data_IF_231510369371
#
_entry.id   IF_231510369371
#
_cell.length_a   1.000
_cell.length_b   1.000
_cell.length_c   1.000
_cell.angle_alpha   90.00
_cell.angle_beta   90.00
_cell.angle_gamma   90.00
#
_symmetry.space_group_name_H-M   'P 1'
#
loop_
_entity.id
_entity.type
_entity.pdbx_description
1 polymer ?
2 non-polymer ?
3 non-polymer ?
4 non-polymer ?
5 water ?
#
# COMPACT_ATOMS: atom_id res chain seq x y z
N UNK A 3 11.38 -19.71 5.56
CA UNK A 3 11.05 -19.68 6.98
C UNK A 3 10.15 -18.50 7.37
N UNK A 4 10.43 -17.27 6.87
CA UNK A 4 9.50 -16.17 7.17
C UNK A 4 8.11 -16.37 6.57
N UNK A 5 8.04 -16.70 5.28
CA UNK A 5 6.74 -16.93 4.65
C UNK A 5 6.05 -18.14 5.26
N UNK A 6 6.82 -19.19 5.56
CA UNK A 6 6.25 -20.38 6.18
C UNK A 6 5.66 -20.05 7.55
N UNK A 7 6.28 -19.14 8.29
CA UNK A 7 5.73 -18.68 9.55
C UNK A 7 4.51 -17.78 9.32
N UNK A 8 4.51 -17.01 8.23
CA UNK A 8 3.43 -16.06 7.98
C UNK A 8 2.12 -16.78 7.70
N UNK A 9 2.15 -17.79 6.84
CA UNK A 9 0.94 -18.55 6.54
C UNK A 9 0.49 -19.39 7.73
N UNK A 10 1.43 -19.76 8.61
CA UNK A 10 1.05 -20.53 9.80
C UNK A 10 0.29 -19.67 10.80
N UNK A 11 0.69 -18.41 10.95
CA UNK A 11 -0.04 -17.49 11.82
C UNK A 11 -1.40 -17.15 11.22
N UNK A 12 -1.50 -17.14 9.89
CA UNK A 12 -2.80 -16.96 9.25
C UNK A 12 -3.79 -18.02 9.68
N UNK A 13 -3.33 -19.27 9.78
CA UNK A 13 -4.18 -20.33 10.32
C UNK A 13 -4.55 -20.05 11.76
N UNK A 14 -3.60 -19.50 12.54
CA UNK A 14 -3.88 -19.17 13.93
C UNK A 14 -4.87 -18.02 14.04
N UNK A 15 -4.76 -17.03 13.16
CA UNK A 15 -5.67 -15.89 13.19
C UNK A 15 -7.04 -16.28 12.68
N UNK A 16 -7.10 -17.05 11.59
CA UNK A 16 -8.38 -17.45 11.02
C UNK A 16 -9.15 -18.35 11.98
N UNK A 17 -8.44 -19.23 12.70
CA UNK A 17 -9.12 -20.13 13.63
C UNK A 17 -9.77 -19.36 14.77
N UNK A 18 -9.08 -18.34 15.29
CA UNK A 18 -9.66 -17.55 16.37
C UNK A 18 -10.86 -16.75 15.89
N UNK A 19 -10.77 -16.13 14.71
CA UNK A 19 -11.85 -15.28 14.23
C UNK A 19 -13.11 -16.09 13.95
N UNK A 20 -12.97 -17.26 13.34
CA UNK A 20 -14.13 -18.07 12.99
C UNK A 20 -14.72 -18.76 14.21
N UNK A 21 -13.88 -19.29 15.10
CA UNK A 21 -14.39 -19.93 16.31
C UNK A 21 -15.10 -18.91 17.20
N UNK A 22 -14.59 -17.69 17.27
CA UNK A 22 -15.27 -16.64 18.03
C UNK A 22 -16.66 -16.39 17.49
N UNK A 23 -16.82 -16.43 16.15
CA UNK A 23 -18.14 -16.28 15.56
C UNK A 23 -19.04 -17.47 15.89
N UNK A 24 -18.46 -18.66 16.00
CA UNK A 24 -19.26 -19.85 16.30
C UNK A 24 -19.67 -19.90 17.76
N UNK A 25 -18.77 -19.50 18.66
CA UNK A 25 -19.00 -19.65 20.09
C UNK A 25 -19.62 -18.41 20.73
N UNK A 26 -19.10 -17.22 20.42
CA UNK A 26 -19.53 -15.99 21.07
C UNK A 26 -20.37 -15.09 20.18
N UNK A 27 -20.66 -15.49 18.95
CA UNK A 27 -21.49 -14.69 18.06
C UNK A 27 -22.68 -15.43 17.49
N UNK A 28 -22.88 -16.70 17.86
CA UNK A 28 -24.09 -17.46 17.52
C UNK A 28 -24.28 -17.56 16.00
N UNK A 29 -23.21 -17.91 15.31
CA UNK A 29 -23.23 -18.05 13.85
C UNK A 29 -23.31 -19.52 13.47
N UNK A 30 -24.14 -19.81 12.47
CA UNK A 30 -24.30 -21.17 11.99
C UNK A 30 -23.08 -21.59 11.18
N UNK A 31 -22.81 -22.90 11.09
CA UNK A 31 -21.65 -23.36 10.31
C UNK A 31 -21.70 -22.99 8.84
N UNK A 32 -22.89 -22.84 8.27
CA UNK A 32 -23.00 -22.47 6.86
C UNK A 32 -22.34 -21.12 6.59
N UNK A 33 -22.67 -20.11 7.40
CA UNK A 33 -22.06 -18.79 7.23
C UNK A 33 -20.61 -18.79 7.69
N UNK A 34 -20.24 -19.67 8.63
CA UNK A 34 -18.85 -19.75 9.06
C UNK A 34 -17.95 -20.21 7.92
N UNK A 35 -18.35 -21.29 7.23
CA UNK A 35 -17.60 -21.73 6.06
C UNK A 35 -17.69 -20.72 4.93
N UNK A 36 -18.81 -19.97 4.84
CA UNK A 36 -18.90 -18.90 3.86
C UNK A 36 -17.87 -17.82 4.12
N UNK A 37 -17.61 -17.52 5.40
CA UNK A 37 -16.63 -16.50 5.73
C UNK A 37 -15.21 -17.01 5.62
N UNK A 38 -14.99 -18.32 5.80
CA UNK A 38 -13.67 -18.88 5.56
C UNK A 38 -13.29 -18.75 4.08
N UNK A 39 -14.21 -19.14 3.19
CA UNK A 39 -13.95 -19.02 1.76
C UNK A 39 -13.79 -17.56 1.35
N UNK A 40 -14.53 -16.65 2.00
CA UNK A 40 -14.41 -15.25 1.67
C UNK A 40 -13.08 -14.67 2.19
N UNK A 41 -12.67 -15.10 3.38
CA UNK A 41 -11.41 -14.60 3.94
C UNK A 41 -10.22 -15.05 3.11
N UNK A 42 -10.20 -16.33 2.72
CA UNK A 42 -9.11 -16.84 1.89
C UNK A 42 -9.11 -16.20 0.50
N UNK A 43 -10.30 -15.84 -0.01
CA UNK A 43 -10.36 -15.24 -1.35
C UNK A 43 -9.76 -13.84 -1.36
N UNK A 44 -10.06 -13.04 -0.33
CA UNK A 44 -9.64 -11.64 -0.29
C UNK A 44 -8.25 -11.46 0.30
N UNK A 45 -7.91 -12.20 1.35
CA UNK A 45 -6.64 -12.01 2.03
C UNK A 45 -5.50 -12.76 1.38
N UNK A 46 -5.75 -13.96 0.85
CA UNK A 46 -4.72 -14.76 0.21
C UNK A 46 -4.76 -14.56 -1.30
N UNK A 47 -3.58 -14.50 -1.91
CA UNK A 47 -3.49 -14.31 -3.35
C UNK A 47 -2.33 -13.43 -3.79
N UNK A 48 -2.18 -12.29 -3.14
CA UNK A 48 -1.13 -11.36 -3.48
C UNK A 48 0.25 -11.87 -3.06
N UNK A 49 1.23 -10.99 -3.21
CA UNK A 49 2.61 -11.32 -2.86
C UNK A 49 2.93 -11.04 -1.39
N UNK A 50 2.01 -10.44 -0.65
CA UNK A 50 2.15 -10.21 0.79
C UNK A 50 3.35 -9.32 1.11
N UNK A 51 3.67 -8.39 0.20
CA UNK A 51 4.84 -7.53 0.40
C UNK A 51 4.65 -6.60 1.60
N UNK A 52 3.41 -6.15 1.85
CA UNK A 52 3.16 -5.26 2.96
C UNK A 52 3.28 -5.97 4.29
N UNK A 53 2.84 -7.23 4.36
CA UNK A 53 2.88 -7.97 5.61
C UNK A 53 4.27 -8.48 5.95
N UNK A 54 4.95 -9.08 4.96
CA UNK A 54 6.28 -9.65 5.22
C UNK A 54 7.30 -8.59 5.60
N UNK A 55 7.06 -7.34 5.23
CA UNK A 55 7.98 -6.26 5.61
C UNK A 55 8.02 -6.07 7.12
N UNK A 56 6.88 -6.28 7.80
CA UNK A 56 6.87 -6.17 9.26
C UNK A 56 7.76 -7.23 9.89
N UNK A 57 7.75 -8.44 9.32
CA UNK A 57 8.58 -9.51 9.86
C UNK A 57 10.05 -9.21 9.62
N UNK A 58 10.39 -8.72 8.43
CA UNK A 58 11.79 -8.43 8.10
C UNK A 58 12.35 -7.33 9.00
N UNK A 59 11.51 -6.39 9.42
CA UNK A 59 11.97 -5.35 10.34
C UNK A 59 12.14 -5.91 11.75
N UNK A 60 11.24 -6.82 12.15
CA UNK A 60 11.30 -7.35 13.51
C UNK A 60 12.52 -8.25 13.70
N UNK A 61 12.82 -9.11 12.73
CA UNK A 61 13.94 -10.03 12.86
C UNK A 61 15.28 -9.31 12.82
N UNK A 62 15.34 -8.11 12.25
CA UNK A 62 16.59 -7.36 12.21
C UNK A 62 16.88 -6.67 13.54
N UNK A 63 15.85 -6.33 14.32
CA UNK A 63 16.07 -5.61 15.56
C UNK A 63 16.34 -6.52 16.75
N UNK A 64 15.87 -7.78 16.70
CA UNK A 64 16.12 -8.69 17.81
C UNK A 64 17.54 -9.26 17.78
N UNK A 65 18.14 -9.33 16.59
CA UNK A 65 19.50 -9.83 16.44
C UNK A 65 20.55 -8.72 16.37
N UNK A 66 20.12 -7.49 16.14
CA UNK A 66 21.03 -6.34 16.00
C UNK A 66 20.62 -5.23 16.96
N UNK A 67 20.34 -5.60 18.21
CA UNK A 67 19.93 -4.64 19.22
C UNK A 67 21.14 -3.99 19.88
N UNK A 77 16.02 -15.13 25.30
CA UNK A 77 15.65 -16.09 24.28
C UNK A 77 14.16 -16.22 24.10
N UNK A 78 13.41 -16.20 25.21
CA UNK A 78 11.97 -16.33 25.16
C UNK A 78 11.30 -15.08 24.58
N UNK A 79 11.97 -13.93 24.63
CA UNK A 79 11.40 -12.70 24.08
C UNK A 79 11.38 -12.71 22.56
N UNK A 80 12.27 -13.49 21.92
CA UNK A 80 12.32 -13.52 20.46
C UNK A 80 11.04 -14.09 19.87
N UNK A 81 10.53 -15.19 20.43
CA UNK A 81 9.35 -15.83 19.87
C UNK A 81 8.12 -14.94 19.97
N UNK A 82 8.07 -14.06 20.97
CA UNK A 82 6.91 -13.19 21.15
C UNK A 82 6.90 -12.06 20.13
N UNK A 83 8.06 -11.46 19.85
CA UNK A 83 8.11 -10.34 18.92
C UNK A 83 7.85 -10.80 17.49
N UNK A 84 8.44 -11.94 17.10
CA UNK A 84 8.21 -12.47 15.76
C UNK A 84 6.76 -12.87 15.55
N UNK A 85 6.09 -13.34 16.60
CA UNK A 85 4.66 -13.64 16.49
C UNK A 85 3.84 -12.36 16.37
N UNK A 86 4.19 -11.33 17.14
CA UNK A 86 3.49 -10.06 17.03
C UNK A 86 3.68 -9.43 15.66
N UNK A 87 4.83 -9.67 15.02
CA UNK A 87 5.07 -9.13 13.70
C UNK A 87 4.16 -9.78 12.66
N UNK A 88 3.92 -11.08 12.79
CA UNK A 88 3.04 -11.76 11.85
C UNK A 88 1.60 -11.30 12.01
N UNK A 89 1.15 -11.08 13.24
CA UNK A 89 -0.19 -10.55 13.46
C UNK A 89 -0.29 -9.14 12.90
N UNK A 90 0.72 -8.31 13.15
CA UNK A 90 0.73 -6.96 12.59
C UNK A 90 0.84 -6.99 11.07
N UNK A 91 1.57 -7.96 10.52
CA UNK A 91 1.65 -8.08 9.08
C UNK A 91 0.32 -8.47 8.46
N UNK A 92 -0.44 -9.35 9.14
CA UNK A 92 -1.75 -9.74 8.62
C UNK A 92 -2.78 -8.64 8.82
N UNK A 93 -2.57 -7.77 9.82
CA UNK A 93 -3.45 -6.62 9.97
C UNK A 93 -3.43 -5.74 8.72
N UNK A 94 -2.25 -5.61 8.09
CA UNK A 94 -2.15 -4.81 6.88
C UNK A 94 -2.75 -5.56 5.69
N UNK A 95 -2.43 -6.86 5.58
CA UNK A 95 -2.97 -7.65 4.47
C UNK A 95 -4.49 -7.74 4.55
N UNK A 96 -5.04 -7.87 5.76
CA UNK A 96 -6.49 -7.86 5.92
C UNK A 96 -7.08 -6.51 5.53
N UNK A 97 -6.46 -5.42 6.00
CA UNK A 97 -6.97 -4.11 5.63
C UNK A 97 -6.70 -3.80 4.16
N UNK A 98 -5.65 -4.39 3.59
CA UNK A 98 -5.44 -4.26 2.15
C UNK A 98 -6.58 -4.91 1.37
N UNK A 99 -7.02 -6.09 1.80
CA UNK A 99 -8.17 -6.73 1.17
C UNK A 99 -9.44 -5.94 1.40
N UNK A 100 -9.53 -5.22 2.52
CA UNK A 100 -10.70 -4.38 2.78
C UNK A 100 -10.84 -3.29 1.72
N UNK A 101 -9.73 -2.64 1.35
CA UNK A 101 -9.78 -1.62 0.33
C UNK A 101 -10.02 -2.21 -1.05
N UNK A 102 -9.48 -3.41 -1.31
CA UNK A 102 -9.68 -4.04 -2.61
C UNK A 102 -11.15 -4.41 -2.81
N UNK A 103 -11.82 -4.87 -1.75
CA UNK A 103 -13.24 -5.17 -1.85
C UNK A 103 -14.05 -3.91 -2.13
N UNK A 104 -13.66 -2.79 -1.51
CA UNK A 104 -14.32 -1.52 -1.79
C UNK A 104 -14.05 -1.04 -3.21
N UNK A 105 -12.98 -1.51 -3.85
CA UNK A 105 -12.70 -1.15 -5.23
C UNK A 105 -13.58 -1.93 -6.20
N UNK A 106 -13.87 -3.19 -5.89
CA UNK A 106 -14.74 -3.98 -6.75
C UNK A 106 -16.16 -3.40 -6.79
N UNK A 107 -16.57 -2.71 -5.73
CA UNK A 107 -17.88 -2.07 -5.72
C UNK A 107 -17.89 -0.88 -6.68
N UNK A 108 -16.78 -0.14 -6.75
CA UNK A 108 -16.69 0.98 -7.68
C UNK A 108 -16.72 0.55 -9.13
N UNK A 109 -16.42 -0.71 -9.41
CA UNK A 109 -16.40 -1.22 -10.78
C UNK A 109 -17.43 -2.34 -10.95
N UNK A 124 -33.45 -6.34 -5.24
CA UNK A 124 -32.66 -6.87 -4.12
C UNK A 124 -31.41 -7.61 -4.57
N UNK A 125 -30.41 -6.87 -5.02
CA UNK A 125 -29.15 -7.46 -5.47
C UNK A 125 -28.37 -7.98 -4.27
N UNK A 126 -28.07 -9.27 -4.27
CA UNK A 126 -27.42 -9.89 -3.12
C UNK A 126 -25.89 -9.95 -3.25
N UNK A 127 -25.36 -9.91 -4.47
CA UNK A 127 -23.92 -9.96 -4.66
C UNK A 127 -23.24 -8.64 -4.30
N UNK A 128 -23.97 -7.53 -4.33
CA UNK A 128 -23.41 -6.25 -3.92
C UNK A 128 -23.55 -6.04 -2.41
N UNK A 129 -24.64 -6.52 -1.81
CA UNK A 129 -24.80 -6.43 -0.37
C UNK A 129 -23.71 -7.22 0.35
N UNK A 130 -23.38 -8.41 -0.15
CA UNK A 130 -22.32 -9.20 0.46
C UNK A 130 -20.96 -8.56 0.25
N UNK A 131 -20.78 -7.83 -0.86
CA UNK A 131 -19.52 -7.15 -1.09
C UNK A 131 -19.28 -6.06 -0.04
N UNK A 132 -20.30 -5.24 0.23
CA UNK A 132 -20.17 -4.21 1.26
C UNK A 132 -19.97 -4.84 2.63
N UNK A 133 -20.66 -5.97 2.89
CA UNK A 133 -20.52 -6.64 4.17
C UNK A 133 -19.13 -7.25 4.34
N UNK A 134 -18.54 -7.74 3.24
CA UNK A 134 -17.19 -8.27 3.32
C UNK A 134 -16.17 -7.18 3.65
N UNK A 135 -16.37 -5.99 3.10
CA UNK A 135 -15.48 -4.89 3.40
C UNK A 135 -15.54 -4.46 4.86
N UNK A 136 -16.74 -4.49 5.44
CA UNK A 136 -16.88 -4.11 6.84
C UNK A 136 -16.30 -5.18 7.76
N UNK A 137 -16.43 -6.45 7.38
CA UNK A 137 -15.91 -7.52 8.23
C UNK A 137 -14.39 -7.56 8.22
N UNK A 138 -13.78 -7.39 7.05
CA UNK A 138 -12.32 -7.38 6.96
C UNK A 138 -11.74 -6.24 7.79
N UNK A 139 -12.37 -5.06 7.75
CA UNK A 139 -11.93 -3.95 8.58
C UNK A 139 -12.11 -4.26 10.06
N UNK A 140 -13.23 -4.88 10.43
CA UNK A 140 -13.46 -5.23 11.82
C UNK A 140 -12.49 -6.32 12.30
N UNK A 141 -12.12 -7.24 11.42
CA UNK A 141 -11.22 -8.32 11.82
C UNK A 141 -9.83 -7.79 12.18
N UNK A 142 -9.43 -6.65 11.61
CA UNK A 142 -8.15 -6.06 11.98
C UNK A 142 -8.15 -5.62 13.44
N UNK A 143 -9.29 -5.10 13.91
CA UNK A 143 -9.39 -4.71 15.32
C UNK A 143 -9.52 -5.94 16.22
N UNK A 144 -10.21 -6.98 15.74
CA UNK A 144 -10.41 -8.17 16.56
C UNK A 144 -9.09 -8.90 16.80
N UNK A 145 -8.30 -9.09 15.75
CA UNK A 145 -7.02 -9.77 15.92
C UNK A 145 -6.03 -8.90 16.70
N UNK A 146 -6.17 -7.58 16.64
CA UNK A 146 -5.28 -6.70 17.39
C UNK A 146 -5.66 -6.68 18.87
N UNK A 147 -6.96 -6.60 19.18
CA UNK A 147 -7.42 -6.62 20.56
C UNK A 147 -7.26 -7.99 21.21
N UNK A 148 -6.95 -9.03 20.43
CA UNK A 148 -6.81 -10.37 20.97
C UNK A 148 -5.35 -10.73 21.22
N UNK A 149 -4.56 -10.82 20.16
CA UNK A 149 -3.16 -11.21 20.29
C UNK A 149 -2.33 -10.17 21.03
N UNK A 150 -2.81 -8.93 21.12
CA UNK A 150 -2.10 -7.86 21.81
C UNK A 150 -2.85 -7.35 23.04
N UNK A 151 -3.74 -8.18 23.60
CA UNK A 151 -4.51 -7.76 24.76
C UNK A 151 -3.62 -7.50 25.98
N UNK A 152 -2.47 -8.16 26.04
CA UNK A 152 -1.52 -7.97 27.14
C UNK A 152 -0.26 -7.25 26.69
N UNK A 153 -0.25 -6.67 25.49
CA UNK A 153 0.92 -5.91 25.06
C UNK A 153 0.78 -4.46 25.51
N UNK A 154 1.88 -3.84 25.96
CA UNK A 154 1.81 -2.44 26.40
C UNK A 154 1.59 -1.45 25.27
N UNK A 155 1.61 -1.89 24.01
CA UNK A 155 1.46 -1.00 22.87
C UNK A 155 0.14 -1.17 22.13
N UNK A 156 -0.84 -1.84 22.76
CA UNK A 156 -2.12 -2.05 22.10
C UNK A 156 -2.83 -0.72 21.85
N UNK A 157 -2.78 0.20 22.82
CA UNK A 157 -3.43 1.49 22.65
C UNK A 157 -2.69 2.36 21.65
N UNK A 158 -1.36 2.27 21.62
CA UNK A 158 -0.58 3.09 20.69
C UNK A 158 -0.61 2.53 19.28
N UNK A 159 -0.68 1.22 19.12
CA UNK A 159 -0.71 0.62 17.80
C UNK A 159 -2.04 0.88 17.10
N UNK A 160 -3.16 0.74 17.82
CA UNK A 160 -4.47 0.95 17.22
C UNK A 160 -4.65 2.40 16.79
N UNK A 161 -4.10 3.34 17.55
CA UNK A 161 -4.24 4.75 17.20
C UNK A 161 -3.46 5.09 15.93
N UNK A 162 -2.21 4.63 15.86
CA UNK A 162 -1.43 4.85 14.64
C UNK A 162 -2.00 4.06 13.47
N UNK A 163 -2.57 2.88 13.74
CA UNK A 163 -3.16 2.08 12.66
C UNK A 163 -4.42 2.74 12.11
N UNK A 164 -5.20 3.39 12.98
CA UNK A 164 -6.42 4.05 12.53
C UNK A 164 -6.11 5.31 11.73
N UNK A 165 -5.15 6.12 12.19
CA UNK A 165 -4.80 7.34 11.47
C UNK A 165 -4.21 7.04 10.09
N UNK A 166 -3.46 5.94 9.97
CA UNK A 166 -2.97 5.55 8.66
C UNK A 166 -4.11 5.07 7.78
N UNK A 167 -5.10 4.39 8.36
CA UNK A 167 -6.31 4.07 7.63
C UNK A 167 -7.10 5.32 7.29
N UNK A 168 -7.17 6.27 8.22
CA UNK A 168 -7.77 7.57 7.93
C UNK A 168 -7.02 8.28 6.81
N UNK A 169 -5.69 8.22 6.84
CA UNK A 169 -4.89 8.87 5.81
C UNK A 169 -5.18 8.31 4.43
N UNK A 170 -5.32 6.99 4.32
CA UNK A 170 -5.55 6.37 3.02
C UNK A 170 -6.92 6.76 2.46
N UNK A 171 -7.95 6.81 3.32
CA UNK A 171 -9.26 7.25 2.88
C UNK A 171 -9.22 8.71 2.42
N UNK A 172 -8.42 9.54 3.09
CA UNK A 172 -8.24 10.92 2.65
C UNK A 172 -7.49 10.97 1.33
N UNK A 173 -6.44 10.14 1.20
CA UNK A 173 -5.69 10.12 -0.04
C UNK A 173 -6.52 9.66 -1.22
N UNK A 174 -7.43 8.71 -1.00
CA UNK A 174 -8.34 8.30 -2.05
C UNK A 174 -9.31 9.41 -2.44
N UNK A 175 -9.53 10.37 -1.56
CA UNK A 175 -10.33 11.54 -1.93
C UNK A 175 -9.53 12.51 -2.78
N UNK A 176 -8.23 12.66 -2.48
CA UNK A 176 -7.37 13.49 -3.32
C UNK A 176 -7.24 12.92 -4.72
N UNK A 177 -7.20 11.59 -4.83
CA UNK A 177 -6.96 10.94 -6.11
C UNK A 177 -8.21 10.91 -6.97
N UNK A 178 -9.34 10.49 -6.39
CA UNK A 178 -10.58 10.37 -7.14
C UNK A 178 -11.03 11.74 -7.66
N UNK A 179 -10.94 12.77 -6.82
CA UNK A 179 -11.37 14.11 -7.18
C UNK A 179 -10.24 14.97 -7.75
N UNK A 180 -9.29 14.35 -8.46
CA UNK A 180 -8.19 15.09 -9.06
C UNK A 180 -8.60 15.89 -10.29
N UNK A 181 -9.82 15.70 -10.79
CA UNK A 181 -10.31 16.44 -11.95
C UNK A 181 -11.71 17.02 -11.72
N UNK A 182 -12.23 16.95 -10.49
CA UNK A 182 -13.54 17.51 -10.18
C UNK A 182 -13.41 18.38 -8.93
N UNK A 183 -13.71 19.67 -9.09
CA UNK A 183 -13.68 20.61 -7.98
C UNK A 183 -14.72 21.71 -8.16
N UNK A 199 -7.62 20.48 -14.61
CA UNK A 199 -6.19 20.21 -14.67
C UNK A 199 -5.41 21.16 -13.75
N UNK A 200 -6.14 21.86 -12.87
CA UNK A 200 -5.49 22.80 -11.97
C UNK A 200 -4.64 22.10 -10.93
N UNK A 201 -5.03 20.88 -10.52
CA UNK A 201 -4.28 20.12 -9.54
C UNK A 201 -3.27 19.18 -10.16
N UNK A 202 -3.01 19.29 -11.47
CA UNK A 202 -2.03 18.44 -12.15
C UNK A 202 -0.64 19.06 -12.00
N UNK A 203 -0.13 19.00 -10.77
CA UNK A 203 1.20 19.51 -10.44
C UNK A 203 2.02 18.40 -9.79
N UNK A 204 3.34 18.52 -9.91
CA UNK A 204 4.23 17.51 -9.35
C UNK A 204 4.16 17.50 -7.82
N UNK A 205 3.77 18.63 -7.21
CA UNK A 205 3.61 18.67 -5.76
C UNK A 205 2.31 18.00 -5.32
N UNK A 206 1.21 18.25 -6.04
CA UNK A 206 -0.04 17.58 -5.71
C UNK A 206 0.05 16.07 -5.98
N UNK A 207 0.80 15.68 -7.02
CA UNK A 207 1.08 14.28 -7.24
C UNK A 207 1.79 13.66 -6.04
N UNK A 208 2.73 14.40 -5.44
CA UNK A 208 3.37 13.95 -4.22
C UNK A 208 2.35 13.79 -3.10
N UNK A 209 1.39 14.71 -3.01
CA UNK A 209 0.39 14.64 -1.94
C UNK A 209 -0.49 13.41 -2.11
N UNK A 210 -0.90 13.10 -3.34
CA UNK A 210 -1.72 11.93 -3.59
C UNK A 210 -0.97 10.67 -3.20
N UNK A 211 0.23 10.48 -3.77
CA UNK A 211 1.02 9.28 -3.50
C UNK A 211 1.32 9.16 -2.01
N UNK A 212 1.56 10.29 -1.35
CA UNK A 212 1.89 10.26 0.07
C UNK A 212 0.72 9.73 0.89
N UNK A 213 -0.47 10.32 0.72
CA UNK A 213 -1.60 9.94 1.54
C UNK A 213 -2.28 8.67 1.02
N UNK A 214 -2.40 8.53 -0.30
CA UNK A 214 -3.12 7.38 -0.85
C UNK A 214 -2.29 6.10 -0.76
N UNK A 215 -0.97 6.21 -0.93
CA UNK A 215 -0.15 5.01 -1.08
C UNK A 215 1.01 4.94 -0.11
N UNK A 216 1.81 6.01 -0.02
CA UNK A 216 3.08 5.93 0.69
C UNK A 216 2.92 5.68 2.17
N UNK A 217 1.81 6.13 2.77
CA UNK A 217 1.61 5.96 4.20
C UNK A 217 1.20 4.55 4.59
N UNK A 218 0.70 3.75 3.65
CA UNK A 218 0.28 2.39 3.97
C UNK A 218 1.26 1.33 3.50
N UNK A 219 2.09 1.63 2.50
CA UNK A 219 3.03 0.66 1.95
C UNK A 219 4.43 0.80 2.51
N UNK A 220 4.97 2.02 2.53
CA UNK A 220 6.37 2.24 2.87
C UNK A 220 6.56 2.89 4.24
N UNK A 221 5.50 3.09 5.01
CA UNK A 221 5.63 3.67 6.34
C UNK A 221 4.96 2.78 7.38
N UNK A 222 3.73 2.35 7.10
CA UNK A 222 2.98 1.55 8.07
C UNK A 222 3.68 0.25 8.44
N UNK A 223 4.18 -0.57 7.50
CA UNK A 223 4.87 -1.80 7.93
C UNK A 223 6.15 -1.53 8.69
N UNK A 224 6.83 -0.42 8.41
CA UNK A 224 8.06 -0.10 9.16
C UNK A 224 7.74 0.29 10.59
N UNK A 225 6.66 1.03 10.81
CA UNK A 225 6.29 1.45 12.15
C UNK A 225 5.86 0.25 12.99
N UNK A 226 5.04 -0.63 12.41
CA UNK A 226 4.58 -1.80 13.16
C UNK A 226 5.73 -2.74 13.50
N UNK A 227 6.81 -2.73 12.72
CA UNK A 227 7.98 -3.50 13.08
C UNK A 227 8.75 -2.92 14.25
N UNK A 228 8.77 -1.59 14.36
CA UNK A 228 9.44 -0.95 15.48
C UNK A 228 8.60 -1.02 16.75
N UNK A 229 7.28 -1.10 16.63
CA UNK A 229 6.42 -1.14 17.81
C UNK A 229 6.48 -2.51 18.47
N UNK A 230 6.44 -3.59 17.68
CA UNK A 230 6.51 -4.93 18.25
C UNK A 230 7.89 -5.20 18.84
N UNK A 231 8.92 -4.54 18.31
CA UNK A 231 10.28 -4.68 18.83
C UNK A 231 10.59 -3.68 19.93
N UNK A 232 9.62 -2.83 20.30
CA UNK A 232 9.78 -1.86 21.38
C UNK A 232 10.93 -0.90 21.10
N UNK A 233 11.11 -0.53 19.83
CA UNK A 233 12.17 0.36 19.41
C UNK A 233 11.63 1.54 18.61
N UNK A 234 10.41 1.99 18.95
CA UNK A 234 9.83 3.11 18.23
C UNK A 234 10.56 4.43 18.48
N UNK A 235 10.82 4.85 19.73
CA UNK A 235 11.50 6.14 19.95
C UNK A 235 12.99 6.11 19.67
N UNK A 236 13.55 4.97 19.25
CA UNK A 236 14.99 4.85 19.00
C UNK A 236 15.35 5.04 17.53
N UNK A 237 14.42 5.57 16.72
CA UNK A 237 14.66 5.79 15.31
C UNK A 237 14.27 7.23 14.97
N UNK A 238 14.89 7.75 13.91
CA UNK A 238 14.56 9.09 13.41
C UNK A 238 13.27 8.98 12.61
N UNK A 239 12.16 9.43 13.21
CA UNK A 239 10.87 9.34 12.54
C UNK A 239 10.79 10.27 11.33
N UNK A 240 11.45 11.44 11.41
CA UNK A 240 11.45 12.34 10.27
C UNK A 240 12.14 11.75 9.06
N UNK A 241 13.29 11.12 9.26
CA UNK A 241 13.99 10.47 8.15
C UNK A 241 13.25 9.21 7.73
N UNK A 242 12.62 8.51 8.68
CA UNK A 242 11.81 7.35 8.32
C UNK A 242 10.62 7.76 7.47
N UNK A 243 9.96 8.86 7.84
CA UNK A 243 8.88 9.37 7.01
C UNK A 243 9.40 9.84 5.66
N UNK A 244 10.55 10.49 5.65
CA UNK A 244 11.11 10.99 4.39
C UNK A 244 11.46 9.84 3.46
N UNK A 245 12.03 8.76 4.00
CA UNK A 245 12.34 7.58 3.19
C UNK A 245 11.07 6.89 2.71
N UNK A 246 9.96 7.03 3.44
CA UNK A 246 8.72 6.38 3.06
C UNK A 246 8.11 7.01 1.82
N UNK A 247 8.02 8.34 1.80
CA UNK A 247 7.37 9.02 0.68
C UNK A 247 8.17 8.91 -0.61
N UNK A 248 9.50 8.83 -0.50
CA UNK A 248 10.33 8.74 -1.70
C UNK A 248 10.18 7.38 -2.37
N UNK A 249 10.13 6.30 -1.58
CA UNK A 249 9.91 4.99 -2.16
C UNK A 249 8.50 4.85 -2.73
N UNK A 250 7.53 5.54 -2.14
CA UNK A 250 6.20 5.58 -2.75
C UNK A 250 6.21 6.36 -4.05
N UNK A 251 6.95 7.47 -4.09
CA UNK A 251 7.08 8.23 -5.33
C UNK A 251 7.78 7.41 -6.40
N UNK A 252 8.79 6.62 -6.01
CA UNK A 252 9.49 5.78 -6.98
C UNK A 252 8.57 4.70 -7.54
N UNK A 253 7.77 4.08 -6.68
CA UNK A 253 6.91 2.98 -7.13
C UNK A 253 5.73 3.50 -7.94
N UNK A 254 5.10 4.59 -7.49
CA UNK A 254 3.90 5.07 -8.18
C UNK A 254 4.24 5.60 -9.57
N UNK A 255 5.39 6.25 -9.73
CA UNK A 255 5.78 6.74 -11.04
C UNK A 255 6.05 5.57 -11.99
N UNK A 256 6.80 4.57 -11.51
CA UNK A 256 7.05 3.39 -12.34
C UNK A 256 5.76 2.66 -12.65
N UNK A 257 4.81 2.63 -11.70
CA UNK A 257 3.55 1.96 -11.94
C UNK A 257 2.66 2.74 -12.91
N UNK A 258 2.88 4.05 -13.06
CA UNK A 258 2.11 4.83 -14.01
C UNK A 258 2.62 4.63 -15.43
N UNK A 259 3.94 4.51 -15.60
CA UNK A 259 4.50 4.26 -16.92
C UNK A 259 4.09 2.88 -17.42
N UNK A 260 4.10 1.88 -16.53
CA UNK A 260 3.66 0.54 -16.92
C UNK A 260 2.17 0.49 -17.20
N UNK A 261 1.38 1.35 -16.53
CA UNK A 261 -0.04 1.40 -16.79
C UNK A 261 -0.34 1.87 -18.22
N UNK A 262 0.54 2.69 -18.78
CA UNK A 262 0.32 3.24 -20.12
C UNK A 262 1.09 2.51 -21.21
N UNK A 263 2.30 2.03 -20.92
CA UNK A 263 3.17 1.47 -21.94
C UNK A 263 3.31 -0.05 -21.90
N UNK A 264 3.26 -0.65 -20.71
CA UNK A 264 3.37 -2.10 -20.63
C UNK A 264 2.08 -2.75 -21.12
N UNK A 265 2.14 -3.71 -22.03
CA UNK A 265 0.92 -4.31 -22.58
C UNK A 265 0.14 -5.04 -21.51
N UNK A 266 -1.16 -5.29 -21.73
CA UNK A 266 -1.97 -5.93 -20.68
C UNK A 266 -1.52 -7.33 -20.31
N UNK A 267 -0.94 -8.09 -21.25
CA UNK A 267 -0.51 -9.44 -20.93
C UNK A 267 0.77 -9.46 -20.09
N UNK A 268 1.65 -8.49 -20.28
CA UNK A 268 2.87 -8.41 -19.49
C UNK A 268 2.67 -7.65 -18.19
N UNK A 269 1.76 -6.68 -18.16
CA UNK A 269 1.46 -5.96 -16.93
C UNK A 269 0.53 -6.76 -16.03
N UNK A 270 -0.41 -7.50 -16.62
CA UNK A 270 -1.39 -8.26 -15.87
C UNK A 270 -2.74 -7.60 -15.72
N UNK A 271 -2.88 -6.37 -16.20
CA UNK A 271 -4.15 -5.65 -16.11
C UNK A 271 -4.27 -4.72 -17.31
N UNK A 272 -5.47 -4.19 -17.50
CA UNK A 272 -5.74 -3.24 -18.58
C UNK A 272 -5.50 -1.83 -18.07
N UNK A 273 -4.57 -1.12 -18.69
CA UNK A 273 -4.26 0.23 -18.30
C UNK A 273 -5.39 1.21 -18.61
N UNK A 274 -5.99 1.77 -17.56
CA UNK A 274 -7.13 2.67 -17.71
C UNK A 274 -6.89 4.04 -17.10
N UNK A 275 -5.65 4.38 -16.77
CA UNK A 275 -5.37 5.67 -16.14
C UNK A 275 -5.65 6.83 -17.11
N UNK A 276 -5.38 6.63 -18.40
CA UNK A 276 -5.67 7.68 -19.38
C UNK A 276 -7.17 7.85 -19.54
N UNK A 277 -7.91 6.75 -19.61
CA UNK A 277 -9.36 6.83 -19.73
C UNK A 277 -9.99 7.45 -18.48
N UNK A 278 -9.48 7.07 -17.30
CA UNK A 278 -10.00 7.60 -16.05
C UNK A 278 -9.55 9.03 -15.77
N UNK A 279 -8.71 9.61 -16.63
CA UNK A 279 -8.19 10.96 -16.44
C UNK A 279 -7.46 11.08 -15.10
N UNK A 280 -6.64 10.08 -14.78
CA UNK A 280 -5.93 10.07 -13.51
C UNK A 280 -4.81 11.10 -13.51
N UNK A 281 -4.43 11.52 -12.31
CA UNK A 281 -3.33 12.47 -12.13
C UNK A 281 -2.01 11.70 -12.02
N UNK A 282 -1.61 11.11 -13.14
CA UNK A 282 -0.43 10.28 -13.19
C UNK A 282 0.83 11.12 -13.43
N UNK A 283 1.99 10.49 -13.22
CA UNK A 283 3.25 11.18 -13.44
C UNK A 283 3.43 11.56 -14.90
N UNK A 284 2.90 10.73 -15.82
CA UNK A 284 3.02 11.04 -17.24
C UNK A 284 2.24 12.29 -17.61
N UNK A 285 1.16 12.58 -16.89
CA UNK A 285 0.34 13.74 -17.21
C UNK A 285 0.97 15.03 -16.71
N UNK A 286 1.41 15.04 -15.45
CA UNK A 286 1.96 16.27 -14.87
C UNK A 286 3.31 16.60 -15.48
N UNK A 287 4.05 15.59 -15.95
CA UNK A 287 5.31 15.86 -16.63
C UNK A 287 5.09 16.33 -18.06
N UNK A 288 4.04 15.83 -18.72
CA UNK A 288 3.74 16.26 -20.07
C UNK A 288 3.32 17.73 -20.08
N UNK A 289 2.39 18.11 -19.20
CA UNK A 289 1.90 19.48 -19.15
C UNK A 289 3.00 20.50 -18.88
N UNK A 290 4.15 20.06 -18.35
CA UNK A 290 5.20 21.01 -18.06
C UNK A 290 6.11 21.27 -19.27
N UNK A 291 6.31 20.27 -20.12
CA UNK A 291 7.21 20.39 -21.26
C UNK A 291 6.50 20.33 -22.60
N UNK A 292 5.17 20.45 -22.62
CA UNK A 292 4.43 20.44 -23.87
C UNK A 292 4.13 21.88 -24.32
N UNK A 293 4.03 22.04 -25.64
CA UNK A 293 3.69 23.35 -26.19
C UNK A 293 2.22 23.67 -25.91
N UNK A 294 1.84 24.92 -26.20
CA UNK A 294 0.47 25.34 -25.96
C UNK A 294 -0.53 24.61 -26.85
N UNK A 295 -0.07 23.99 -27.94
CA UNK A 295 -0.94 23.16 -28.75
C UNK A 295 -0.99 21.73 -28.25
N UNK A 296 0.15 21.17 -27.85
CA UNK A 296 0.17 19.82 -27.29
C UNK A 296 -0.65 19.72 -26.02
N UNK A 297 -0.81 20.83 -25.30
CA UNK A 297 -1.69 20.84 -24.13
C UNK A 297 -3.14 20.85 -24.58
N UNK A 298 -3.48 21.64 -25.59
CA UNK A 298 -4.85 21.68 -26.10
C UNK A 298 -5.24 20.33 -26.70
N UNK A 299 -4.33 19.71 -27.44
CA UNK A 299 -4.58 18.37 -27.95
C UNK A 299 -4.61 17.33 -26.84
N UNK A 300 -3.95 17.61 -25.71
CA UNK A 300 -4.00 16.71 -24.57
C UNK A 300 -5.32 16.86 -23.81
N UNK A 301 -5.78 18.09 -23.59
CA UNK A 301 -7.01 18.32 -22.86
C UNK A 301 -8.25 17.87 -23.65
N UNK A 302 -8.13 17.74 -24.97
CA UNK A 302 -9.25 17.31 -25.79
C UNK A 302 -9.29 15.80 -26.01
N UNK A 303 -8.23 15.08 -25.65
CA UNK A 303 -8.17 13.64 -25.81
C UNK A 303 -8.02 12.88 -24.51
N UNK A 304 -7.77 13.56 -23.40
CA UNK A 304 -7.55 12.89 -22.12
C UNK A 304 -8.88 12.60 -21.43
N UNK A 305 -8.92 11.47 -20.72
CA UNK A 305 -10.10 11.09 -19.97
C UNK A 305 -11.24 10.51 -20.78
N UNK A 306 -11.01 10.19 -22.05
CA UNK A 306 -12.04 9.64 -22.91
C UNK A 306 -11.82 8.14 -23.12
N UNK A 307 -12.93 7.41 -23.26
CA UNK A 307 -12.86 5.98 -23.48
C UNK A 307 -12.55 5.57 -24.90
N UNK A 308 -12.49 6.52 -25.84
CA UNK A 308 -12.18 6.20 -27.23
C UNK A 308 -10.76 5.66 -27.32
N UNK A 309 -10.63 4.45 -27.88
CA UNK A 309 -9.31 3.83 -28.01
C UNK A 309 -8.39 4.60 -28.94
N UNK A 310 -8.94 5.44 -29.81
CA UNK A 310 -8.12 6.28 -30.67
C UNK A 310 -7.68 7.57 -30.00
N UNK A 311 -8.51 8.13 -29.11
CA UNK A 311 -8.08 9.27 -28.32
C UNK A 311 -6.99 8.86 -27.32
N UNK A 312 -7.13 7.69 -26.71
CA UNK A 312 -6.11 7.19 -25.81
C UNK A 312 -4.82 6.93 -26.57
N UNK A 313 -4.92 6.39 -27.79
CA UNK A 313 -3.74 6.19 -28.63
C UNK A 313 -3.12 7.53 -29.01
N UNK A 314 -3.93 8.58 -29.12
CA UNK A 314 -3.38 9.91 -29.37
C UNK A 314 -2.69 10.47 -28.15
N UNK A 315 -3.11 10.05 -26.95
CA UNK A 315 -2.44 10.48 -25.73
C UNK A 315 -1.12 9.76 -25.56
N UNK A 316 -1.09 8.45 -25.82
CA UNK A 316 0.18 7.71 -25.77
C UNK A 316 1.17 8.23 -26.80
N UNK A 317 0.68 8.67 -27.96
CA UNK A 317 1.57 9.23 -28.97
C UNK A 317 2.21 10.53 -28.48
N UNK A 318 1.42 11.39 -27.80
CA UNK A 318 1.97 12.62 -27.27
C UNK A 318 2.99 12.33 -26.16
N UNK A 319 2.76 11.27 -25.38
CA UNK A 319 3.68 10.92 -24.31
C UNK A 319 5.05 10.52 -24.86
N UNK A 320 5.08 9.89 -26.03
CA UNK A 320 6.33 9.48 -26.64
C UNK A 320 6.94 10.55 -27.52
N UNK A 321 6.12 11.43 -28.10
CA UNK A 321 6.68 12.56 -28.84
C UNK A 321 7.31 13.59 -27.92
N UNK A 322 7.04 13.52 -26.61
CA UNK A 322 7.63 14.40 -25.62
C UNK A 322 8.86 13.79 -24.95
N UNK A 323 9.24 12.56 -25.33
CA UNK A 323 10.39 11.88 -24.76
C UNK A 323 10.26 11.76 -23.24
N UNK A 324 9.05 11.43 -22.77
CA UNK A 324 8.81 11.32 -21.34
C UNK A 324 9.54 10.13 -20.73
N UNK A 325 9.59 9.01 -21.44
CA UNK A 325 10.32 7.85 -20.95
C UNK A 325 11.81 8.14 -20.82
N UNK A 326 12.34 9.09 -21.59
CA UNK A 326 13.69 9.55 -21.34
C UNK A 326 13.81 10.29 -20.03
N UNK A 327 12.85 11.17 -19.74
CA UNK A 327 12.81 11.82 -18.44
C UNK A 327 12.43 10.86 -17.31
N UNK A 328 11.76 9.76 -17.65
CA UNK A 328 11.35 8.80 -16.63
C UNK A 328 12.54 8.08 -16.02
N UNK A 329 13.55 7.78 -16.83
CA UNK A 329 14.72 7.07 -16.31
C UNK A 329 15.53 7.98 -15.39
N UNK A 330 15.76 9.23 -15.80
CA UNK A 330 16.55 10.15 -14.99
C UNK A 330 15.79 10.55 -13.73
N UNK A 331 14.45 10.61 -13.79
CA UNK A 331 13.69 10.97 -12.60
C UNK A 331 13.76 9.89 -11.53
N UNK A 332 13.67 8.62 -11.94
CA UNK A 332 13.76 7.54 -10.97
C UNK A 332 15.16 7.43 -10.38
N UNK A 333 16.19 7.71 -11.20
CA UNK A 333 17.56 7.65 -10.70
C UNK A 333 17.81 8.73 -9.66
N UNK A 334 17.20 9.90 -9.83
CA UNK A 334 17.34 10.97 -8.83
C UNK A 334 16.69 10.57 -7.52
N UNK A 335 15.48 9.97 -7.58
CA UNK A 335 14.81 9.53 -6.36
C UNK A 335 15.56 8.35 -5.75
N UNK A 336 16.12 7.47 -6.59
CA UNK A 336 16.83 6.32 -6.07
C UNK A 336 18.07 6.75 -5.29
N UNK A 337 18.75 7.81 -5.74
CA UNK A 337 19.91 8.29 -5.01
C UNK A 337 19.52 8.90 -3.67
N UNK A 338 18.39 9.61 -3.63
CA UNK A 338 17.89 10.14 -2.36
C UNK A 338 17.55 9.03 -1.38
N UNK A 339 17.09 7.88 -1.90
CA UNK A 339 16.81 6.74 -1.03
C UNK A 339 18.10 6.19 -0.43
N UNK A 340 19.13 6.01 -1.27
CA UNK A 340 20.38 5.44 -0.80
C UNK A 340 21.05 6.35 0.23
N UNK A 341 20.93 7.67 0.05
CA UNK A 341 21.57 8.60 0.98
C UNK A 341 20.85 8.65 2.31
N UNK A 342 19.51 8.64 2.29
CA UNK A 342 18.74 8.70 3.53
C UNK A 342 18.84 7.41 4.33
N UNK A 343 19.21 6.29 3.69
CA UNK A 343 19.44 5.05 4.44
C UNK A 343 20.67 5.20 5.32
N UNK A 344 21.68 5.93 4.85
CA UNK A 344 22.89 6.14 5.64
C UNK A 344 22.62 7.05 6.84
N UNK A 345 21.75 8.05 6.65
CA UNK A 345 21.44 8.97 7.75
C UNK A 345 20.73 8.25 8.88
N UNK A 346 19.82 7.32 8.56
CA UNK A 346 19.17 6.51 9.57
C UNK A 346 20.08 5.41 10.11
N UNK A 347 21.16 5.10 9.40
CA UNK A 347 22.09 4.07 9.87
C UNK A 347 22.92 4.56 11.04
N UNK A 348 23.22 5.86 11.10
CA UNK A 348 24.02 6.40 12.19
C UNK A 348 23.32 6.26 13.53
N UNK A 349 21.98 6.26 13.54
CA UNK A 349 21.21 6.11 14.76
C UNK A 349 20.50 4.77 14.87
N UNK A 350 20.39 4.01 13.78
CA UNK A 350 19.72 2.71 13.79
C UNK A 350 20.37 1.83 12.75
N UNK A 351 21.38 1.04 13.15
CA UNK A 351 22.08 0.20 12.17
C UNK A 351 21.23 -0.93 11.62
N UNK A 352 20.61 -1.71 12.51
CA UNK A 352 19.79 -2.83 12.07
C UNK A 352 18.55 -2.43 11.31
N UNK A 353 18.07 -1.20 11.51
CA UNK A 353 16.87 -0.75 10.79
C UNK A 353 17.16 -0.57 9.30
N UNK A 354 18.34 -0.01 8.97
CA UNK A 354 18.66 0.26 7.57
C UNK A 354 18.77 -1.03 6.76
N UNK A 355 19.22 -2.12 7.38
CA UNK A 355 19.34 -3.39 6.66
C UNK A 355 17.97 -3.86 6.17
N UNK A 356 16.93 -3.63 6.96
CA UNK A 356 15.58 -3.99 6.53
C UNK A 356 15.04 -3.01 5.49
N UNK A 357 15.41 -1.73 5.58
CA UNK A 357 14.95 -0.75 4.60
C UNK A 357 15.59 -1.00 3.25
N UNK A 358 16.88 -1.38 3.24
CA UNK A 358 17.52 -1.75 1.99
C UNK A 358 16.85 -2.96 1.35
N UNK A 359 16.34 -3.88 2.17
CA UNK A 359 15.60 -5.01 1.63
C UNK A 359 14.25 -4.57 1.06
N UNK A 360 13.54 -3.69 1.76
CA UNK A 360 12.30 -3.15 1.24
C UNK A 360 12.53 -2.32 0.00
N UNK A 361 13.63 -1.54 -0.02
CA UNK A 361 13.97 -0.78 -1.21
C UNK A 361 14.34 -1.69 -2.38
N UNK A 362 14.91 -2.86 -2.09
CA UNK A 362 15.23 -3.81 -3.15
C UNK A 362 14.01 -4.44 -3.79
N UNK A 363 12.87 -4.46 -3.08
CA UNK A 363 11.65 -5.02 -3.65
C UNK A 363 11.12 -4.15 -4.78
N UNK A 364 11.11 -2.83 -4.58
CA UNK A 364 10.61 -1.92 -5.62
C UNK A 364 11.67 -1.68 -6.69
N UNK A 365 12.93 -1.54 -6.29
CA UNK A 365 14.02 -1.30 -7.24
C UNK A 365 14.44 -2.60 -7.93
#
# INVERSE_FOLDING_TARGET
GPMPMQMFMQVYDEIQMFLLEELELKFDMDPNRVRYLRKMMDTTCLGGKYNRGLTVIDVAESLLSLSPNNNGEEDDGARRKRVLHDACVCGWMIEFLQAHYLVEDDIMDNSVTRRGKPCWYRHPDVTVQCAINDGLLLKSWTHMMAMHFFADRPFLQDLLCRFNRVDYTTAVGQLYDVTSMFDSNKLDPDVSQPTTTDFAEFTLSNYKRIVKYKTAYYTYLLPLVMGLIVSEALPTVDMGVTEELAMLMGEYFQVQDDVMDCFTPPERLGKVGTDIQDAKCSWLAVTFLAKASSAQVAEFKANYGSGDSEKVATVRRLYEEADLQGDYVAYEAAVAEQVKELIEKLRLCSPGFAASVETLWGKTYKRQK
#
